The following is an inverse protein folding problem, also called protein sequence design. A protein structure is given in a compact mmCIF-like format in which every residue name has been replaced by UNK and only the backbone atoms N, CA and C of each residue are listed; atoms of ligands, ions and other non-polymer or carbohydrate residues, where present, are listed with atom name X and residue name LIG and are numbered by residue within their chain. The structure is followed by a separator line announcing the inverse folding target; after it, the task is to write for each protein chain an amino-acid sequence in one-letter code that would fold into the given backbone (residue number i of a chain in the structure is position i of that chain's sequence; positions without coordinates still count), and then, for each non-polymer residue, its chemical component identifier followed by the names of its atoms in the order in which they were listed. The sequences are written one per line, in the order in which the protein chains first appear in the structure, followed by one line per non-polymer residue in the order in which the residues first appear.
data_IF_549250691850
#
_entry.id   IF_549250691850
#
_cell.length_a   1.000
_cell.length_b   1.000
_cell.length_c   1.000
_cell.angle_alpha   90.00
_cell.angle_beta   90.00
_cell.angle_gamma   90.00
#
_symmetry.space_group_name_H-M   'P 1'
#
loop_
_entity.id
_entity.type
_entity.pdbx_description
1 polymer ?
#
# COMPACT_ATOMS: atom_id res chain seq x y z
N UNK A 1 4.27 29.70 -2.82
CA UNK A 1 3.72 28.74 -4.00
C UNK A 1 5.02 27.49 -4.17
N UNK A 2 3.82 26.34 -4.47
CA UNK A 2 4.90 25.05 -5.05
C UNK A 2 5.83 25.40 -6.11
N UNK A 3 7.19 25.05 -5.86
CA UNK A 3 8.34 24.91 -6.81
C UNK A 3 8.49 23.92 -7.64
N UNK A 4 7.66 22.73 -7.20
CA UNK A 4 7.76 21.42 -7.67
C UNK A 4 6.46 21.06 -9.11
N UNK A 5 7.25 21.34 -10.36
CA UNK A 5 6.09 20.93 -11.94
C UNK A 5 5.57 19.82 -11.87
N UNK A 6 6.24 18.33 -11.20
CA UNK A 6 5.57 17.32 -11.02
C UNK A 6 4.83 16.72 -9.76
N UNK A 7 3.58 16.90 -9.08
CA UNK A 7 3.15 16.26 -8.14
C UNK A 7 2.07 15.41 -8.11
N UNK A 8 1.99 14.61 -6.49
CA UNK A 8 0.69 13.50 -6.55
C UNK A 8 0.28 14.26 -5.48
N UNK A 9 -0.51 14.80 -6.06
CA UNK A 9 -2.09 15.13 -4.72
C UNK A 9 -2.39 14.11 -4.43
N UNK A 10 -2.91 14.36 -3.11
CA UNK A 10 -3.45 13.03 -1.85
C UNK A 10 -5.24 14.13 -1.59
N UNK A 11 -6.21 13.29 -2.13
CA UNK A 11 -7.42 14.17 -1.62
C UNK A 11 -7.67 13.53 -0.50
N UNK A 12 -7.57 14.46 0.42
CA UNK A 12 -8.34 13.90 2.27
C UNK A 12 -9.15 13.78 2.76
N UNK A 13 -10.29 14.49 1.73
CA UNK A 13 -12.00 14.08 1.79
C UNK A 13 -12.22 12.54 0.87
N UNK A 14 -11.31 12.63 -0.15
CA UNK A 14 -11.64 10.97 -0.51
C UNK A 14 -11.07 10.21 0.62
N UNK A 15 -9.41 10.06 1.55
CA UNK A 15 -9.19 9.17 2.22
C UNK A 15 -10.39 8.73 3.28
N UNK A 16 -11.06 9.92 3.85
CA UNK A 16 -11.75 9.45 5.02
C UNK A 16 -12.96 8.86 4.02
N UNK A 17 -13.00 9.30 3.42
CA UNK A 17 -14.84 8.78 2.00
C UNK A 17 -14.79 7.09 2.39
N UNK A 18 -13.37 6.76 2.37
CA UNK A 18 -12.52 5.06 1.86
C UNK A 18 -12.71 4.49 2.88
N UNK A 19 -12.29 5.28 3.96
CA UNK A 19 -12.27 5.00 5.61
C UNK A 19 -13.61 4.98 5.98
N UNK A 20 -14.75 5.30 5.76
CA UNK A 20 -16.21 5.79 6.52
C UNK A 20 -16.69 4.39 5.69
N UNK A 21 -16.63 4.06 4.39
CA UNK A 21 -16.92 2.96 3.26
C UNK A 21 -16.53 1.83 4.26
N UNK A 22 -15.75 1.61 4.47
CA UNK A 22 -14.86 0.38 5.55
C UNK A 22 -15.46 0.54 6.72
N UNK A 23 -15.45 1.18 7.53
CA UNK A 23 -16.14 1.02 8.77
C UNK A 23 -17.58 0.40 9.10
N UNK A 24 -18.36 1.13 7.98
CA UNK A 24 -19.98 1.07 7.64
C UNK A 24 -19.95 -0.92 7.47
N UNK A 25 -18.92 -1.38 7.38
CA UNK A 25 -18.88 -2.78 7.00
C UNK A 25 -18.60 -4.10 8.21
N UNK A 26 -18.45 -3.13 9.12
CA UNK A 26 -17.77 -3.44 10.58
C UNK A 26 -18.64 -2.93 11.41
N UNK A 27 -18.71 -5.00 12.22
CA UNK A 27 -19.47 -4.79 13.56
C UNK A 27 -18.81 -3.47 14.88
N UNK A 28 -19.47 -3.11 15.41
CA UNK A 28 -19.10 -1.96 16.25
C UNK A 28 -18.40 -2.04 17.44
N UNK A 29 -17.84 -3.78 17.84
CA UNK A 29 -16.90 -3.67 18.49
C UNK A 29 -14.99 -3.84 17.47
N UNK A 30 -15.33 -3.96 16.25
CA UNK A 30 -14.18 -4.19 14.88
C UNK A 30 -13.31 -3.22 15.21
N UNK A 31 -12.28 -3.70 15.47
CA UNK A 31 -11.20 -2.21 15.67
C UNK A 31 -10.38 -2.40 13.63
N UNK A 32 -9.82 -1.10 13.80
CA UNK A 32 -9.71 -0.77 12.44
C UNK A 32 -8.06 -0.55 12.56
N UNK A 33 -7.16 -1.60 11.78
CA UNK A 33 -5.87 -1.26 11.76
C UNK A 33 -5.99 -0.91 10.10
N UNK A 34 -5.00 0.58 9.65
CA UNK A 34 -4.89 0.69 8.41
C UNK A 34 -3.30 0.47 8.73
N UNK A 35 -2.73 -0.06 6.79
CA UNK A 35 -1.50 -0.26 6.43
C UNK A 35 -1.17 0.68 5.79
N UNK A 36 -0.13 1.60 6.30
CA UNK A 36 0.88 2.67 5.48
C UNK A 36 1.98 2.16 4.78
N UNK A 37 2.56 0.80 5.09
CA UNK A 37 3.25 0.66 4.24
C UNK A 37 4.17 1.02 2.93
N UNK A 38 5.53 0.67 2.78
CA UNK A 38 5.49 1.16 0.89
C UNK A 38 5.59 2.73 1.21
N UNK A 39 5.96 3.63 2.30
CA UNK A 39 5.35 5.01 1.45
C UNK A 39 4.11 4.95 1.74
N UNK A 40 3.31 4.76 2.92
CA UNK A 40 1.85 5.05 2.47
C UNK A 40 1.53 4.81 0.92
N UNK A 41 1.46 3.31 0.78
CA UNK A 41 1.17 2.96 -1.02
C UNK A 41 1.61 4.05 -1.69
N UNK A 42 2.95 4.91 -1.82
CA UNK A 42 3.30 5.73 -2.48
C UNK A 42 2.90 7.29 -2.20
N UNK A 43 2.13 7.03 -1.15
CA UNK A 43 1.22 8.52 -0.69
C UNK A 43 1.96 8.96 0.27
N UNK A 44 2.71 9.14 0.67
CA UNK A 44 3.36 9.50 1.75
C UNK A 44 2.50 9.24 3.51
N UNK A 45 3.04 8.11 3.98
CA UNK A 45 2.78 7.42 5.43
C UNK A 45 2.41 8.29 6.25
N UNK A 46 3.45 9.38 6.88
CA UNK A 46 3.15 10.52 7.48
C UNK A 46 1.74 11.27 7.42
N UNK A 47 1.94 11.42 6.13
CA UNK A 47 0.62 12.73 5.87
C UNK A 47 -0.77 11.61 5.90
N UNK A 48 -0.77 10.55 5.17
CA UNK A 48 -1.90 9.72 5.55
C UNK A 48 -2.57 9.31 7.02
N UNK A 49 -1.04 9.01 7.70
CA UNK A 49 -1.39 8.86 8.97
C UNK A 49 -2.14 9.63 10.19
N UNK A 50 -0.97 11.24 9.96
CA UNK A 50 -1.54 12.47 10.14
C UNK A 50 -3.20 12.83 9.62
N UNK A 51 -3.87 12.26 8.73
CA UNK A 51 -5.64 12.86 8.04
C UNK A 51 -6.37 11.96 9.14
N UNK A 52 -6.33 10.62 9.42
CA UNK A 52 -6.69 9.47 10.30
C UNK A 52 -5.73 8.85 11.37
N UNK A 53 -5.19 9.84 12.08
CA UNK A 53 -4.94 8.73 13.36
C UNK A 53 -5.81 8.84 14.38
N UNK A 54 -6.68 10.04 14.57
CA UNK A 54 -7.42 9.65 15.35
C UNK A 54 -9.16 8.56 15.15
N UNK A 55 -9.28 8.24 14.28
CA UNK A 55 -10.45 7.57 13.46
C UNK A 55 -9.47 6.01 13.26
N UNK A 56 -8.56 5.91 13.61
CA UNK A 56 -8.19 4.25 13.17
C UNK A 56 -7.67 3.37 15.10
N UNK A 57 -7.42 2.56 14.98
CA UNK A 57 -6.98 1.65 16.70
C UNK A 57 -5.51 1.37 16.24
N UNK A 58 -4.61 0.88 14.93
CA UNK A 58 -3.63 1.00 15.01
C UNK A 58 -3.03 1.23 13.15
N UNK A 59 -1.82 1.51 13.16
CA UNK A 59 -1.13 1.22 11.93
C UNK A 59 -0.67 -0.01 12.03
N UNK A 60 0.14 -0.75 10.69
CA UNK A 60 1.19 -1.48 10.24
C UNK A 60 1.59 -0.87 9.14
N UNK A 61 2.75 -1.02 9.03
CA UNK A 61 4.16 -0.98 8.78
C UNK A 61 4.59 -1.67 8.19
N UNK A 62 5.72 -1.63 6.77
CA UNK A 62 6.47 -3.47 6.64
C UNK A 62 7.60 -3.54 7.68
N UNK A 63 8.35 -2.49 7.40
CA UNK A 63 10.09 -2.62 7.77
C UNK A 63 9.95 -1.35 9.55
N UNK A 64 10.59 -1.53 10.18
CA UNK A 64 10.85 -1.04 11.31
C UNK A 64 11.61 0.72 11.18
N UNK A 65 11.88 0.76 10.10
CA UNK A 65 12.63 1.84 10.07
C UNK A 65 11.01 2.74 9.07
N UNK A 66 9.86 2.43 8.92
CA UNK A 66 9.05 2.87 8.34
C UNK A 66 8.19 3.12 9.50
N UNK A 67 8.42 2.80 10.28
CA UNK A 67 7.49 2.67 11.96
C UNK A 67 8.48 4.07 12.52
N UNK A 68 9.50 4.13 12.60
CA UNK A 68 10.68 5.21 13.45
C UNK A 68 10.21 6.56 12.80
N UNK A 69 10.14 6.65 10.96
CA UNK A 69 9.65 7.62 10.61
C UNK A 69 8.14 8.19 11.18
N UNK A 70 6.96 7.08 11.24
CA UNK A 70 5.76 7.64 11.87
C UNK A 70 6.40 8.20 13.01
N UNK A 71 7.01 7.51 14.17
CA UNK A 71 7.33 8.16 15.54
C UNK A 71 7.88 9.58 15.38
N UNK A 72 8.75 9.35 14.67
CA UNK A 72 9.57 11.41 14.18
C UNK A 72 8.96 11.77 14.23
N UNK A 73 7.60 11.39 13.26
CA UNK A 73 7.25 12.51 13.03
C UNK A 73 5.42 12.74 13.37
N UNK A 74 5.86 12.22 15.23
CA UNK A 74 5.39 12.56 16.84
C UNK A 74 4.04 11.60 16.16
N UNK A 75 3.48 10.92 15.73
CA UNK A 75 2.36 9.71 15.72
C UNK A 75 2.83 9.22 17.16
N UNK A 76 1.41 8.97 17.53
CA UNK A 76 1.26 8.13 19.11
C UNK A 76 0.63 6.92 18.86
N UNK A 77 -0.29 6.87 17.88
CA UNK A 77 -0.94 5.21 18.02
C UNK A 77 -0.27 4.05 17.67
N UNK A 78 -0.46 3.01 18.05
CA UNK A 78 0.28 1.91 17.88
C UNK A 78 -0.24 1.62 16.33
N UNK A 79 1.87 0.75 16.22
CA UNK A 79 2.16 0.71 15.06
C UNK A 79 2.93 -1.22 15.03
N UNK A 80 2.01 -1.74 14.34
CA UNK A 80 2.10 -2.78 14.12
C UNK A 80 3.84 -3.37 12.79
N UNK A 81 4.85 -3.15 12.88
CA UNK A 81 6.04 -3.80 12.31
C UNK A 81 5.48 -5.26 11.52
N UNK A 82 4.96 -5.75 10.40
CA UNK A 82 4.80 -6.77 9.94
C UNK A 82 6.14 -8.10 9.40
N UNK A 83 7.05 -7.21 9.07
CA UNK A 83 8.26 -8.21 8.86
C UNK A 83 9.60 -7.08 9.85
N UNK A 84 9.54 -7.45 10.69
CA UNK A 84 10.94 -6.98 11.46
C UNK A 84 11.82 -8.10 11.60
N UNK A 85 13.39 -7.66 11.33
CA UNK A 85 14.50 -8.19 11.43
C UNK A 85 15.47 -7.94 12.57
N UNK A 86 16.34 -9.29 12.20
CA UNK A 86 16.96 -9.48 13.68
C UNK A 86 18.24 -8.06 13.78
N UNK A 87 18.33 -7.46 12.81
CA UNK A 87 19.13 -6.39 12.61
C UNK A 87 18.46 -5.48 13.51
N UNK A 88 16.95 -5.04 13.77
CA UNK A 88 16.74 -3.79 13.90
C UNK A 88 15.13 -3.99 14.97
N UNK A 89 15.73 -5.34 15.83
CA UNK A 89 14.38 -5.52 16.97
C UNK A 89 15.00 -4.25 18.27
N UNK A 90 16.08 -4.04 18.48
CA UNK A 90 16.07 -3.26 19.31
C UNK A 90 15.58 -1.98 19.26
N UNK A 91 16.03 -1.76 17.85
CA UNK A 91 14.75 -0.51 17.50
C UNK A 91 13.64 -0.02 17.69
N UNK A 92 12.70 -1.29 17.64
CA UNK A 92 11.46 -1.80 17.48
C UNK A 92 11.05 -1.33 19.44
N UNK A 93 11.92 -2.16 20.38
CA UNK A 93 11.77 -1.20 21.47
C UNK A 93 11.87 0.05 21.87
N UNK A 94 13.07 0.27 21.46
CA UNK A 94 13.59 2.08 21.32
C UNK A 94 12.38 3.46 20.73
N UNK A 95 12.00 2.99 20.20
CA UNK A 95 10.64 3.98 19.15
C UNK A 95 9.02 3.26 19.39
N UNK A 96 8.94 1.87 20.60
CA UNK A 96 7.58 1.64 21.26
C UNK A 96 7.06 1.22 19.66
N UNK A 97 7.71 0.25 19.14
CA UNK A 97 6.81 -0.21 17.91
C UNK A 97 6.55 -1.65 18.08
N UNK A 98 5.61 -1.96 17.94
CA UNK A 98 5.25 -3.86 18.23
C UNK A 98 5.46 -4.61 16.78
N UNK A 99 6.02 -5.90 17.51
CA UNK A 99 6.67 -6.31 16.44
C UNK A 99 5.47 -7.81 15.93
N UNK A 100 5.60 -8.18 14.71
CA UNK A 100 4.75 -9.25 13.84
C UNK A 100 6.19 -10.23 14.98
N UNK A 101 6.15 -11.56 14.99
CA UNK A 101 6.71 -12.62 15.69
C UNK A 101 6.41 -13.55 14.91
N UNK A 102 6.50 -13.96 13.73
CA UNK A 102 6.62 -15.52 13.03
C UNK A 102 7.20 -16.43 12.73
N UNK A 103 8.71 -16.39 13.46
CA UNK A 103 9.50 -17.56 13.68
C UNK A 103 10.19 -17.55 15.29
N UNK A 104 10.28 -19.34 15.38
CA UNK A 104 11.22 -19.09 16.90
C UNK A 104 12.41 -18.38 16.85
N UNK A 105 13.10 -18.13 15.66
CA UNK A 105 14.39 -17.66 15.72
C UNK A 105 13.79 -15.94 15.79
N UNK A 106 13.16 -14.93 15.50
CA UNK A 106 12.81 -13.91 16.13
C UNK A 106 12.26 -13.64 17.47
N UNK A 107 11.22 -14.83 17.77
CA UNK A 107 10.92 -14.75 19.12
C UNK A 107 12.24 -15.08 20.07
N UNK A 108 13.01 -16.06 19.61
CA UNK A 108 13.95 -16.08 20.78
C UNK A 108 14.88 -14.69 20.92
N UNK A 109 15.17 -14.04 19.58
CA UNK A 109 15.93 -12.67 19.65
C UNK A 109 15.28 -11.52 20.44
N UNK A 110 14.25 -11.65 20.18
CA UNK A 110 13.25 -10.59 20.61
C UNK A 110 12.79 -11.18 22.45
N UNK A 111 12.83 -11.84 22.77
CA UNK A 111 13.10 -12.28 24.11
C UNK A 111 14.03 -12.23 24.95
N UNK A 112 15.63 -12.48 24.11
CA UNK A 112 16.83 -11.85 24.80
C UNK A 112 17.05 -10.47 24.77
N UNK A 113 16.50 -9.22 23.75
CA UNK A 113 16.49 -8.06 23.74
C UNK A 113 15.32 -7.91 25.27
N UNK A 114 14.23 -8.23 24.90
CA UNK A 114 13.19 -8.38 26.20
C UNK A 114 13.88 -8.19 27.99
N UNK A 115 15.19 -9.20 28.16
CA UNK A 115 15.58 -9.98 29.09
C UNK A 115 16.80 -8.49 29.11
N UNK A 116 17.59 -7.76 28.51
CA UNK A 116 18.35 -7.20 28.26
C UNK A 116 17.84 -6.03 28.77
N UNK A 117 16.75 -5.04 28.57
CA UNK A 117 15.69 -4.36 28.82
C UNK A 117 14.74 -4.74 29.80
N UNK A 118 14.69 -3.18 30.34
CA UNK A 118 13.77 -3.52 31.86
C UNK A 118 12.19 -3.66 31.19
N UNK A 119 12.30 -4.67 30.38
CA UNK A 119 10.58 -4.78 29.85
C UNK A 119 9.70 -5.06 30.32
N UNK A 120 8.28 -5.14 30.84
CA UNK A 120 7.35 -5.78 31.04
C UNK A 120 5.91 -5.75 30.53
N UNK A 121 5.16 -6.55 30.36
CA UNK A 121 4.59 -6.68 29.09
C UNK A 121 4.40 -6.30 27.85
N UNK A 122 5.50 -5.97 27.11
CA UNK A 122 5.58 -5.94 25.92
C UNK A 122 4.51 -5.94 24.88
N UNK A 123 4.03 -5.49 24.21
CA UNK A 123 3.05 -6.34 22.79
C UNK A 123 3.91 -6.94 21.81
N UNK A 124 3.46 -8.01 21.40
CA UNK A 124 4.08 -8.69 20.42
C UNK A 124 2.80 -9.11 19.84
N UNK A 125 2.96 -9.70 18.29
CA UNK A 125 1.67 -10.23 17.53
C UNK A 125 2.19 -11.42 17.12
N UNK A 126 1.48 -12.28 17.15
CA UNK A 126 1.80 -14.01 16.78
C UNK A 126 1.23 -14.36 15.19
N UNK A 127 2.08 -14.45 13.88
CA UNK A 127 1.38 -14.33 13.22
C UNK A 127 1.80 -16.35 12.74
N UNK A 128 0.05 -17.11 12.49
CA UNK A 128 0.50 -18.41 11.76
C UNK A 128 0.34 -18.34 10.26
N UNK A 129 0.16 -19.31 9.98
CA UNK A 129 0.41 -19.48 8.30
C UNK A 129 -0.10 -20.27 8.36
N UNK A 130 -1.85 -20.19 7.41
CA UNK A 130 -2.99 -20.86 7.16
C UNK A 130 -2.95 -21.10 5.85
N UNK A 131 -2.20 -21.53 4.86
CA UNK A 131 -1.87 -21.53 3.83
C UNK A 131 -1.28 -20.69 2.39
N UNK A 132 -1.18 -19.17 3.27
CA UNK A 132 -0.29 -18.42 1.80
C UNK A 132 1.30 -18.76 2.00
N UNK A 133 1.46 -19.29 2.58
CA UNK A 133 3.07 -19.53 2.94
C UNK A 133 4.20 -18.87 2.68
N UNK A 134 4.19 -17.89 2.85
CA UNK A 134 5.17 -16.56 3.14
C UNK A 134 5.66 -16.44 4.56
N UNK A 135 5.18 -16.20 5.57
CA UNK A 135 5.67 -16.19 7.28
C UNK A 135 4.91 -16.54 7.83
N UNK A 136 5.45 -17.06 9.22
CA UNK A 136 4.13 -17.29 9.89
C UNK A 136 4.49 -18.85 10.65
N UNK A 137 4.04 -19.60 11.93
CA UNK A 137 4.20 -20.26 13.07
C UNK A 137 2.93 -21.35 12.25
N UNK A 138 3.58 -22.23 11.69
CA UNK A 138 2.35 -23.52 11.33
C UNK A 138 1.49 -23.85 13.01
N UNK A 139 0.34 -24.30 12.36
CA UNK A 139 -0.46 -25.08 14.25
C UNK A 139 0.57 -26.19 14.68
N UNK A 140 1.47 -27.05 14.31
CA UNK A 140 2.10 -27.63 15.04
C UNK A 140 3.16 -27.31 15.84
N UNK A 141 3.54 -25.80 15.96
CA UNK A 141 4.67 -25.34 16.11
C UNK A 141 3.74 -24.55 17.67
N UNK A 142 2.56 -24.40 17.58
CA UNK A 142 1.65 -24.22 19.07
C UNK A 142 1.99 -24.82 20.34
N UNK A 143 2.34 -25.83 20.73
CA UNK A 143 2.73 -26.41 22.11
C UNK A 143 4.42 -26.19 22.46
N UNK A 144 5.38 -25.78 21.06
CA UNK A 144 6.18 -25.17 21.70
C UNK A 144 6.05 -23.46 21.98
N UNK A 145 5.48 -22.95 20.89
CA UNK A 145 5.82 -21.74 20.97
C UNK A 145 4.73 -21.16 22.82
N UNK A 146 3.59 -22.04 22.88
CA UNK A 146 2.89 -21.63 24.22
C UNK A 146 4.12 -21.83 25.14
N UNK A 147 4.70 -23.51 25.50
CA UNK A 147 6.20 -23.70 26.18
C UNK A 147 7.25 -22.24 26.58
N UNK A 148 7.38 -21.14 25.61
CA UNK A 148 8.23 -20.39 25.31
C UNK A 148 7.19 -19.32 26.07
N UNK A 149 6.33 -19.31 25.22
CA UNK A 149 5.40 -17.74 26.13
C UNK A 149 5.40 -17.68 27.53
N UNK A 150 5.02 -18.70 28.07
CA UNK A 150 4.68 -19.30 29.64
C UNK A 150 6.10 -18.70 30.40
N UNK A 151 7.05 -18.46 29.95
CA UNK A 151 8.31 -18.44 30.91
C UNK A 151 9.13 -17.14 30.47
N UNK A 152 8.18 -16.12 29.85
CA UNK A 152 8.71 -14.56 30.27
C UNK A 152 7.25 -13.60 30.47
N UNK A 153 7.80 -13.09 31.17
CA UNK A 153 6.95 -12.25 31.57
C UNK A 153 7.00 -10.56 31.23
N UNK A 154 8.27 -10.65 30.20
CA UNK A 154 8.64 -9.33 30.00
C UNK A 154 7.79 -8.80 28.59
N UNK A 155 7.06 -9.99 27.91
CA UNK A 155 5.87 -9.80 26.60
C UNK A 155 4.75 -10.23 26.75
N UNK A 156 4.22 -9.56 26.09
CA UNK A 156 2.53 -10.33 25.72
C UNK A 156 1.98 -10.00 24.39
N UNK A 157 1.57 -11.35 24.31
CA UNK A 157 0.81 -11.69 23.06
C UNK A 157 -0.62 -10.92 23.08
N UNK A 158 -0.38 -9.43 22.14
CA UNK A 158 -1.43 -8.71 21.86
C UNK A 158 -2.44 -9.09 21.04
N UNK A 159 -2.08 -9.67 20.09
CA UNK A 159 -3.05 -10.75 19.27
C UNK A 159 -2.16 -11.28 18.14
N UNK A 160 -3.10 -12.52 17.88
CA UNK A 160 -2.94 -13.66 16.55
C UNK A 160 -3.57 -12.96 15.73
N UNK A 161 -2.96 -13.45 14.43
CA UNK A 161 -2.93 -13.05 13.03
C UNK A 161 -2.79 -14.24 11.99
N UNK A 162 -3.53 -14.37 11.15
CA UNK A 162 -3.06 -14.45 9.62
C UNK A 162 -3.23 -13.87 8.21
N UNK A 163 -2.90 -14.20 6.95
CA UNK A 163 -3.30 -13.55 6.14
C UNK A 163 -4.26 -14.54 5.19
N UNK A 164 -5.06 -14.18 4.42
CA UNK A 164 -5.85 -14.75 3.38
C UNK A 164 -5.21 -14.95 1.91
N UNK A 165 -4.79 -15.97 1.23
CA UNK A 165 -4.13 -15.75 0.01
C UNK A 165 -4.44 -15.21 -1.14
N UNK A 166 -6.51 -15.08 -1.34
CA UNK A 166 -7.12 -15.54 -2.66
C UNK A 166 -8.50 -14.70 -1.76
N UNK A 167 -8.84 -13.55 -1.00
CA UNK A 167 -9.99 -13.12 -0.76
C UNK A 167 -10.46 -12.56 -1.97
N UNK A 168 -9.82 -12.16 -2.58
CA UNK A 168 -10.50 -11.41 -3.91
C UNK A 168 -10.93 -12.39 -5.09
N UNK A 169 -10.84 -13.89 -5.32
CA UNK A 169 -11.21 -14.58 -5.99
C UNK A 169 -12.61 -15.30 -5.49
N UNK A 170 -13.33 -15.20 -6.11
CA UNK A 170 -14.34 -16.08 -5.53
C UNK A 170 -14.38 -17.57 -6.24
N UNK A 171 -13.52 -17.93 -6.87
CA UNK A 171 -13.36 -19.09 -7.49
C UNK A 171 -12.23 -20.01 -6.55
N UNK A 172 -11.93 -19.49 -5.86
CA UNK A 172 -10.64 -19.87 -4.45
C UNK A 172 -11.43 -19.51 -3.48
N UNK A 173 -12.96 -19.39 -3.01
CA UNK A 173 -13.79 -19.59 -2.07
C UNK A 173 -13.74 -20.83 -0.81
N UNK A 174 -13.20 -22.14 -1.20
CA UNK A 174 -13.64 -23.40 -0.72
C UNK A 174 -11.73 -23.26 -0.19
N UNK A 175 -10.65 -22.77 -0.88
CA UNK A 175 -9.38 -22.49 -0.16
C UNK A 175 -9.46 -21.34 1.07
N UNK A 176 -9.92 -20.42 0.55
CA UNK A 176 -10.51 -19.20 1.81
C UNK A 176 -10.98 -19.58 2.99
N UNK A 177 -12.23 -20.51 2.40
CA UNK A 177 -13.07 -21.13 4.16
C UNK A 177 -11.91 -21.53 4.93
N UNK A 178 -11.09 -22.88 3.87
CA UNK A 178 -10.22 -23.47 4.47
C UNK A 178 -9.27 -22.90 5.84
N UNK A 179 -8.64 -21.57 5.09
CA UNK A 179 -7.97 -20.97 5.96
C UNK A 179 -8.69 -20.62 7.11
N UNK A 180 -9.93 -19.50 7.35
CA UNK A 180 -10.35 -19.53 7.71
C UNK A 180 -10.18 -20.63 9.43
N UNK A 181 -11.02 -21.23 8.67
CA UNK A 181 -11.14 -22.74 9.93
C UNK A 181 -10.00 -22.78 10.54
N UNK A 182 -8.90 -23.01 9.80
CA UNK A 182 -7.75 -22.94 9.91
C UNK A 182 -7.05 -22.58 11.03
N UNK A 183 -7.57 -21.21 10.89
CA UNK A 183 -7.11 -20.15 11.69
C UNK A 183 -8.14 -20.35 13.35
N UNK A 184 -9.36 -20.33 12.97
CA UNK A 184 -10.49 -20.88 14.13
C UNK A 184 -9.96 -21.82 14.89
N UNK A 185 -9.25 -22.61 14.62
CA UNK A 185 -8.68 -24.38 14.79
C UNK A 185 -7.40 -23.60 16.37
N UNK A 186 -6.51 -23.02 15.68
CA UNK A 186 -5.37 -22.38 16.14
C UNK A 186 -5.83 -21.24 17.25
N UNK A 187 -6.83 -20.16 17.05
CA UNK A 187 -7.15 -19.58 18.22
C UNK A 187 -7.88 -20.47 19.32
N UNK A 188 -9.13 -21.42 19.12
CA UNK A 188 -9.14 -21.91 20.34
C UNK A 188 -7.72 -22.88 20.92
N UNK A 189 -6.82 -23.16 20.18
CA UNK A 189 -5.86 -24.10 21.12
C UNK A 189 -4.85 -22.87 21.74
N UNK A 190 -4.89 -21.52 20.82
CA UNK A 190 -4.10 -20.17 21.68
C UNK A 190 -4.39 -20.02 23.11
N UNK A 191 -5.59 -19.79 22.87
CA UNK A 191 -6.72 -19.63 23.84
C UNK A 191 -6.82 -20.16 25.33
N UNK A 192 -6.96 -21.75 25.20
CA UNK A 192 -6.74 -22.57 26.46
C UNK A 192 -5.64 -22.58 26.77
N UNK A 193 -4.75 -22.41 26.50
CA UNK A 193 -3.47 -22.24 27.18
C UNK A 193 -2.47 -21.09 27.61
N UNK A 194 -3.21 -20.05 26.73
CA UNK A 194 -2.42 -18.77 27.00
C UNK A 194 -3.10 -17.71 28.76
N UNK A 195 -4.26 -18.52 29.32
CA UNK A 195 -5.09 -17.75 30.37
C UNK A 195 -5.38 -16.64 30.05
N UNK A 196 -5.56 -15.74 28.89
CA UNK A 196 -6.10 -14.53 28.59
C UNK A 196 -6.33 -14.74 26.64
N UNK A 197 -7.06 -13.84 26.52
CA UNK A 197 -7.38 -14.00 24.96
C UNK A 197 -6.78 -12.58 24.49
N UNK A 198 -5.79 -12.76 23.62
CA UNK A 198 -4.82 -11.49 22.85
C UNK A 198 -6.30 -11.23 21.66
N UNK A 199 -6.20 -10.49 21.02
CA UNK A 199 -7.48 -9.73 19.85
C UNK A 199 -6.83 -10.62 18.75
N UNK A 200 -8.00 -10.76 17.97
CA UNK A 200 -7.59 -11.95 16.26
C UNK A 200 -8.11 -10.95 15.42
N UNK A 201 -7.31 -10.73 14.41
CA UNK A 201 -7.35 -10.25 13.07
C UNK A 201 -6.62 -11.31 11.59
N UNK A 202 -7.72 -11.27 10.78
CA UNK A 202 -7.52 -12.09 9.83
C UNK A 202 -7.43 -11.39 8.88
N UNK A 203 -8.65 -10.61 8.50
CA UNK A 203 -9.41 -10.59 6.84
C UNK A 203 -7.99 -8.81 6.57
N UNK A 204 -8.18 -8.66 5.00
CA UNK A 204 -7.82 -7.68 4.38
C UNK A 204 -8.68 -6.82 3.80
N UNK A 205 -8.46 -6.04 2.88
CA UNK A 205 -9.77 -4.86 2.76
C UNK A 205 -10.14 -5.78 1.49
N UNK A 206 -10.09 -6.74 0.78
CA UNK A 206 -10.69 -8.17 0.37
C UNK A 206 -11.83 -8.81 0.74
N UNK A 207 -10.89 -9.15 2.31
CA UNK A 207 -11.93 -10.07 3.23
C UNK A 207 -12.75 -9.40 3.91
N UNK A 208 -12.88 -7.96 3.95
CA UNK A 208 -13.51 -6.70 4.98
C UNK A 208 -14.81 -7.51 3.75
N UNK A 209 -14.91 -7.27 2.87
CA UNK A 209 -16.37 -7.14 2.02
C UNK A 209 -16.44 -8.51 1.29
N UNK A 210 -15.90 -10.16 1.57
CA UNK A 210 -16.38 -10.88 1.07
C UNK A 210 -16.56 -11.56 1.96
N UNK A 211 -15.94 -11.53 3.38
CA UNK A 211 -16.16 -12.69 4.05
C UNK A 211 -16.11 -11.93 5.58
N UNK A 212 -17.46 -11.31 5.72
CA UNK A 212 -17.68 -10.51 6.82
C UNK A 212 -17.85 -11.03 8.11
N UNK A 213 -18.25 -12.39 8.18
CA UNK A 213 -18.34 -13.12 9.42
C UNK A 213 -16.57 -13.56 9.92
N UNK A 214 -15.66 -13.24 9.31
CA UNK A 214 -14.45 -13.60 9.90
C UNK A 214 -13.90 -11.99 10.01
N UNK A 215 -14.81 -11.20 10.82
CA UNK A 215 -13.98 -10.01 10.99
C UNK A 215 -13.02 -9.85 12.41
N UNK A 216 -13.61 -11.11 13.42
CA UNK A 216 -13.16 -11.04 14.92
C UNK A 216 -12.57 -9.73 15.26
N UNK A 217 -11.81 -9.36 15.97
CA UNK A 217 -11.15 -7.96 16.76
C UNK A 217 -11.16 -7.29 15.99
N UNK A 218 -10.17 -7.41 15.24
CA UNK A 218 -9.75 -6.30 14.10
C UNK A 218 -9.72 -6.59 12.52
N UNK A 219 -10.04 -5.56 11.98
CA UNK A 219 -9.65 -5.55 10.57
C UNK A 219 -8.39 -5.08 9.86
N UNK A 220 -7.71 -5.77 8.67
CA UNK A 220 -6.11 -4.96 8.53
C UNK A 220 -6.72 -4.11 7.20
N UNK A 221 -7.40 -3.04 6.70
CA UNK A 221 -7.81 -1.82 5.48
C UNK A 221 -6.03 -1.67 5.17
N UNK A 222 -5.83 -1.92 3.75
CA UNK A 222 -4.85 -1.62 2.80
C UNK A 222 -5.24 -0.46 1.70
N UNK A 223 -5.21 -1.31 0.69
CA UNK A 223 -5.52 -0.85 -0.88
C UNK A 223 -7.00 -0.42 -1.19
N UNK A 224 -7.92 -0.22 0.13
CA UNK A 224 -9.19 -0.16 -0.40
C UNK A 224 -9.19 1.44 0.56
N UNK A 225 -8.43 2.04 1.34
CA UNK A 225 -8.43 3.24 1.64
C UNK A 225 -8.03 4.08 0.68
N UNK A 226 -6.61 3.64 -0.38
CA UNK A 226 -6.11 4.00 -1.40
C UNK A 226 -7.41 4.44 -2.89
N UNK A 227 -8.65 4.07 -2.51
CA UNK A 227 -9.91 3.63 -3.28
C UNK A 227 -9.94 2.52 -4.44
N UNK A 228 -9.05 1.28 -4.25
CA UNK A 228 -9.41 -0.03 -4.92
C UNK A 228 -10.36 -0.60 -4.14
N UNK A 229 -11.12 -1.32 -5.01
CA UNK A 229 -11.97 -2.39 -4.27
C UNK A 229 -11.94 -3.55 -4.86
N UNK A 230 -12.13 -4.87 -4.82
CA UNK A 230 -12.05 -6.16 -5.49
C UNK A 230 -12.29 -6.24 -7.14
N UNK A 231 -13.40 -5.67 -7.39
CA UNK A 231 -14.00 -5.53 -8.95
C UNK A 231 -14.34 -4.06 -9.06
N UNK A 232 -15.21 -3.68 -9.83
CA UNK A 232 -15.30 -2.36 -10.62
C UNK A 232 -16.48 -1.64 -9.66
N UNK A 233 -17.67 -2.81 -9.32
CA UNK A 233 -18.85 -1.96 -8.48
C UNK A 233 -18.23 -1.75 -7.05
N UNK A 234 -17.27 -2.70 -6.65
CA UNK A 234 -16.70 -2.07 -5.59
C UNK A 234 -16.16 -0.59 -5.20
N UNK A 235 -14.67 -0.45 -6.84
CA UNK A 235 -14.10 0.25 -6.63
C UNK A 235 -14.98 1.52 -7.33
N UNK A 236 -16.45 1.64 -7.59
CA UNK A 236 -16.90 2.57 -7.98
C UNK A 236 -17.94 3.47 -5.95
N UNK A 237 -17.65 2.49 -5.66
CA UNK A 237 -18.11 3.23 -4.17
C UNK A 237 -17.15 3.81 -3.17
N UNK A 238 -16.03 3.43 -4.00
CA UNK A 238 -14.54 4.33 -3.55
C UNK A 238 -14.23 5.49 -4.53
N UNK A 239 -13.87 6.73 -3.47
CA UNK A 239 -13.02 7.71 -4.26
C UNK A 239 -11.68 7.63 -4.75
N UNK A 240 -11.51 8.82 -5.46
CA UNK A 240 -9.57 8.53 -5.83
C UNK A 240 -8.87 9.07 -5.07
N UNK A 241 -7.75 8.53 -4.45
CA UNK A 241 -7.07 9.89 -3.89
C UNK A 241 -6.10 9.84 -4.15
N UNK A 242 -5.61 9.88 -5.53
CA UNK A 242 -4.44 10.30 -5.75
C UNK A 242 -4.49 10.68 -7.48
N UNK A 243 -3.67 11.93 -7.58
CA UNK A 243 -3.53 12.53 -9.39
C UNK A 243 -2.30 12.95 -9.37
N UNK A 244 -1.62 11.94 -10.19
CA UNK A 244 -0.50 12.27 -10.60
C UNK A 244 -0.48 13.69 -12.08
N UNK A 245 -0.48 15.19 -11.58
CA UNK A 245 0.39 15.73 -12.30
C UNK A 245 1.30 16.84 -13.18
N UNK A 246 1.92 16.92 -14.02
CA UNK A 246 2.90 17.62 -14.71
C UNK A 246 2.57 18.85 -15.42
N UNK A 247 3.73 19.55 -15.92
CA UNK A 247 3.53 20.51 -16.99
C UNK A 247 3.99 20.46 -18.15
N UNK A 248 3.53 20.47 -19.61
CA UNK A 248 4.60 21.03 -20.92
C UNK A 248 5.81 21.48 -20.48
N UNK A 249 6.68 21.20 -20.57
CA UNK A 249 7.81 21.96 -20.77
C UNK A 249 8.59 22.39 -21.91
N UNK A 250 8.18 21.95 -23.30
CA UNK A 250 8.44 22.25 -23.93
C UNK A 250 7.22 21.51 -25.69
N UNK A 251 7.11 22.79 -26.38
CA UNK A 251 6.33 22.28 -27.78
C UNK A 251 7.62 22.15 -29.03
N UNK A 252 7.10 21.07 -29.60
CA UNK A 252 7.92 21.26 -30.86
C UNK A 252 7.48 20.77 -32.16
N UNK A 253 7.82 21.09 -33.24
CA UNK A 253 6.90 20.33 -34.53
C UNK A 253 7.98 19.82 -35.11
N UNK A 254 7.52 18.07 -35.29
CA UNK A 254 8.31 17.23 -35.92
C UNK A 254 8.13 17.15 -36.87
N UNK A 255 8.63 17.18 -38.35
CA UNK A 255 8.53 16.84 -40.01
C UNK A 255 8.63 15.50 -40.09
N UNK A 256 7.86 15.13 -41.01
CA UNK A 256 7.30 13.41 -41.76
C UNK A 256 9.00 13.18 -42.00
N UNK A 257 9.09 11.85 -41.31
CA UNK A 257 10.41 11.44 -41.77
C UNK A 257 11.47 11.26 -40.56
N UNK A 258 11.21 12.79 -39.71
CA UNK A 258 11.87 12.92 -38.66
C UNK A 258 11.18 12.19 -37.67
N UNK A 259 12.37 11.87 -36.30
CA UNK A 259 12.28 10.84 -35.22
C UNK A 259 12.16 11.29 -33.93
N UNK A 260 11.23 10.56 -32.63
CA UNK A 260 11.21 11.54 -31.53
C UNK A 260 12.02 10.39 -30.49
N UNK A 261 12.41 10.55 -29.48
CA UNK A 261 12.80 9.37 -28.44
C UNK A 261 14.32 8.59 -28.66
N UNK A 262 15.31 8.14 -27.79
CA UNK A 262 15.71 6.93 -27.45
C UNK A 262 15.54 5.55 -28.99
N UNK A 263 16.24 5.62 -29.34
CA UNK A 263 16.24 4.56 -30.55
C UNK A 263 15.47 4.80 -31.98
N UNK A 264 14.95 6.24 -32.29
CA UNK A 264 13.86 7.04 -32.46
C UNK A 264 13.39 5.51 -33.21
N UNK A 265 12.37 5.63 -31.76
CA UNK A 265 11.23 4.40 -31.50
C UNK A 265 9.89 5.04 -32.00
N UNK A 266 10.10 6.26 -32.70
CA UNK A 266 8.59 6.62 -33.17
C UNK A 266 9.35 7.46 -34.69
N UNK A 267 8.37 8.02 -35.62
CA UNK A 267 8.87 7.97 -36.83
C UNK A 267 7.65 8.91 -37.07
N UNK A 268 7.54 10.00 -37.16
CA UNK A 268 7.12 11.03 -37.66
C UNK A 268 6.24 10.71 -38.93
N UNK A 269 4.86 10.58 -39.42
CA UNK A 269 4.46 10.25 -40.45
C UNK A 269 3.73 11.57 -41.28
N UNK A 270 3.37 12.24 -40.69
CA UNK A 270 2.86 13.64 -41.23
C UNK A 270 3.43 14.63 -40.05
N UNK A 271 3.37 15.83 -40.49
CA UNK A 271 3.68 17.04 -39.22
C UNK A 271 3.19 16.83 -37.83
N UNK A 272 4.06 16.56 -37.02
CA UNK A 272 3.60 16.11 -35.95
C UNK A 272 3.98 16.74 -34.66
N UNK A 273 2.51 17.55 -34.08
CA UNK A 273 3.36 18.33 -32.60
C UNK A 273 3.18 17.83 -31.76
N UNK A 274 3.99 17.71 -31.03
CA UNK A 274 4.53 17.14 -29.80
C UNK A 274 5.10 18.11 -28.59
N UNK A 275 4.67 17.43 -27.43
CA UNK A 275 4.86 18.15 -25.86
C UNK A 275 6.27 17.40 -24.94
N UNK A 276 7.11 17.62 -24.61
CA UNK A 276 7.80 17.11 -23.47
C UNK A 276 7.25 17.35 -22.23
N UNK A 277 7.13 16.26 -21.64
CA UNK A 277 6.91 16.19 -20.22
C UNK A 277 7.90 16.41 -19.17
N UNK A 278 8.11 16.75 -18.31
CA UNK A 278 9.45 16.60 -17.35
C UNK A 278 9.01 15.59 -16.44
N UNK A 279 8.72 14.39 -16.48
CA UNK A 279 8.46 13.29 -15.77
C UNK A 279 8.93 11.81 -16.94
N UNK A 280 9.75 10.82 -16.20
CA UNK A 280 10.03 9.69 -16.42
C UNK A 280 9.93 8.25 -15.76
N UNK A 281 11.07 7.39 -16.43
CA UNK A 281 11.05 6.37 -15.74
C UNK A 281 11.35 6.26 -14.33
N UNK A 282 12.46 7.23 -13.84
CA UNK A 282 12.96 7.69 -12.46
C UNK A 282 11.73 8.06 -11.56
N UNK A 283 10.53 8.67 -12.52
CA UNK A 283 9.41 9.04 -10.98
C UNK A 283 8.42 8.32 -10.94
N UNK A 284 8.85 6.86 -11.53
CA UNK A 284 7.80 6.04 -11.37
C UNK A 284 7.17 5.12 -12.53
N UNK A 285 7.23 5.95 -13.53
CA UNK A 285 6.63 5.64 -15.17
C UNK A 285 6.93 5.02 -15.68
N UNK A 286 6.24 3.60 -16.17
CA UNK A 286 7.14 2.55 -16.76
C UNK A 286 6.87 2.92 -18.34
N UNK A 287 8.11 1.77 -18.60
CA UNK A 287 8.50 2.18 -20.38
C UNK A 287 7.56 1.24 -20.78
N UNK A 288 6.95 0.67 -20.48
CA UNK A 288 5.61 0.06 -21.34
C UNK A 288 5.03 1.07 -21.87
N UNK A 289 4.53 1.91 -21.45
CA UNK A 289 3.52 2.81 -21.45
C UNK A 289 3.67 4.07 -22.83
N UNK A 290 5.35 4.01 -23.12
CA UNK A 290 5.94 4.23 -24.58
C UNK A 290 5.37 3.84 -26.08
N UNK A 291 5.28 4.11 -27.01
CA UNK A 291 5.20 3.89 -28.07
C UNK A 291 3.81 3.71 -28.17
N UNK A 292 2.83 4.65 -28.03
CA UNK A 292 1.80 4.73 -28.07
C UNK A 292 0.53 3.96 -27.04
N UNK A 293 1.23 3.09 -26.48
CA UNK A 293 1.04 2.35 -25.68
C UNK A 293 0.11 3.15 -24.30
N UNK A 294 0.54 4.07 -23.93
CA UNK A 294 -0.12 5.07 -22.94
C UNK A 294 -0.48 6.11 -23.23
N UNK A 295 -0.92 6.70 -22.45
CA UNK A 295 -1.37 8.46 -22.49
C UNK A 295 -1.82 9.38 -21.39
N UNK A 296 -1.40 10.81 -21.11
CA UNK A 296 -1.97 11.84 -20.63
C UNK A 296 -2.93 12.31 -21.31
N UNK A 297 -3.88 13.17 -20.06
CA UNK A 297 -4.88 13.93 -20.42
C UNK A 297 -4.29 15.64 -20.32
N UNK A 298 -4.67 16.22 -21.54
CA UNK A 298 -4.07 17.56 -21.56
C UNK A 298 -6.24 17.94 -21.95
N UNK A 299 -5.96 19.13 -21.44
CA UNK A 299 -7.94 19.77 -21.44
C UNK A 299 -8.54 18.79 -21.45
N UNK A 300 -8.43 17.76 -21.21
CA UNK A 300 -9.25 16.29 -20.77
C UNK A 300 -9.52 15.55 -21.84
N UNK A 301 -8.26 15.46 -22.80
CA UNK A 301 -8.28 14.93 -24.34
C UNK A 301 -6.76 14.14 -24.05
N UNK A 302 -6.82 12.52 -24.53
CA UNK A 302 -5.82 11.70 -24.16
C UNK A 302 -4.92 12.38 -25.71
N UNK A 303 -3.48 12.79 -25.20
CA UNK A 303 -2.31 12.87 -25.88
C UNK A 303 -1.37 11.55 -25.47
N UNK A 304 -1.29 10.52 -26.66
CA UNK A 304 -0.36 9.42 -26.39
C UNK A 304 1.00 9.58 -26.15
N UNK A 305 1.29 8.81 -25.39
CA UNK A 305 2.88 8.64 -25.40
C UNK A 305 3.80 8.25 -26.40
N UNK A 306 4.53 9.22 -26.92
CA UNK A 306 5.15 8.22 -28.24
C UNK A 306 7.14 8.52 -28.49
N UNK A 307 7.50 7.63 -28.65
CA UNK A 307 8.48 6.84 -28.51
C UNK A 307 8.70 6.17 -26.84
N UNK A 308 10.07 6.23 -26.99
CA UNK A 308 10.29 5.75 -25.14
C UNK A 308 10.65 6.62 -24.37
N UNK A 309 9.77 5.90 -23.09
CA UNK A 309 9.85 7.13 -21.55
C UNK A 309 11.05 7.55 -21.44
N UNK A 310 11.64 8.45 -21.25
CA UNK A 310 13.10 8.40 -20.69
C UNK A 310 13.62 8.37 -19.33
N UNK A 311 14.76 8.78 -18.89
CA UNK A 311 14.77 9.24 -17.16
C UNK A 311 14.16 9.77 -16.68
N UNK A 312 13.89 10.81 -17.39
CA UNK A 312 13.16 12.03 -16.28
C UNK A 312 12.35 12.85 -17.53
N UNK A 313 11.68 12.45 -18.53
CA UNK A 313 10.94 13.38 -19.47
C UNK A 313 10.42 12.00 -20.10
N UNK A 314 9.07 12.80 -21.04
CA UNK A 314 8.30 11.54 -21.77
C UNK A 314 8.00 12.44 -22.97
N UNK A 315 7.31 12.02 -24.01
CA UNK A 315 6.88 13.09 -25.16
C UNK A 315 5.58 12.29 -25.44
N UNK A 316 4.75 13.22 -26.09
CA UNK A 316 3.69 12.70 -26.02
C UNK A 316 2.73 13.61 -27.53
N UNK A 317 2.30 12.66 -28.58
CA UNK A 317 1.49 13.62 -29.78
C UNK A 317 0.30 14.12 -29.37
N UNK A 318 0.56 15.94 -29.59
CA UNK A 318 -0.63 16.84 -29.21
C UNK A 318 -0.75 17.58 -30.44
N UNK A 319 -0.90 16.54 -31.39
CA UNK A 319 -1.10 17.34 -32.89
C UNK A 319 -2.63 18.05 -32.68
N UNK A 320 -3.43 17.21 -32.29
CA UNK A 320 -4.85 17.47 -32.26
C UNK A 320 -5.02 18.52 -31.01
N UNK A 321 -4.66 18.85 -30.10
CA UNK A 321 -5.03 19.68 -28.51
C UNK A 321 -4.45 20.72 -28.86
N UNK A 322 -5.47 21.98 -28.55
CA UNK A 322 -4.98 23.39 -28.24
C UNK A 322 -4.29 22.99 -26.80
N UNK A 323 -2.82 22.95 -26.84
CA UNK A 323 -2.25 23.81 -25.16
C UNK A 323 -0.35 24.39 -26.07
N UNK A 324 -0.26 24.96 -24.99
CA UNK A 324 1.16 25.76 -24.69
C UNK A 324 1.94 24.87 -23.82
N UNK A 325 3.21 25.34 -23.85
CA UNK A 325 4.65 25.64 -22.92
C UNK A 325 3.54 26.19 -21.66
N UNK A 326 4.28 25.28 -20.16
CA UNK A 326 3.26 25.94 -18.94
C UNK A 326 1.59 24.81 -18.81
N UNK A 327 1.39 24.84 -19.50
CA UNK A 327 -0.28 23.92 -19.21
C UNK A 327 0.30 22.76 -18.26
N UNK A 328 -0.70 22.74 -17.59
CA UNK A 328 -1.37 21.60 -16.62
C UNK A 328 -1.59 20.12 -17.73
N UNK A 329 -0.43 18.63 -16.90
CA UNK A 329 -0.86 17.51 -17.53
C UNK A 329 -1.86 16.89 -16.38
N UNK A 330 -2.36 15.81 -16.89
CA UNK A 330 -2.45 14.81 -16.26
C UNK A 330 -2.07 13.26 -16.43
N UNK A 331 -1.48 12.73 -15.54
CA UNK A 331 -0.92 11.43 -15.86
C UNK A 331 -2.01 10.11 -15.55
N UNK A 332 -2.62 10.16 -14.23
CA UNK A 332 -3.94 9.72 -13.64
C UNK A 332 -4.30 10.44 -12.67
N UNK A 333 -5.62 10.75 -13.02
CA UNK A 333 -6.91 11.16 -11.67
C UNK A 333 -7.51 10.23 -11.58
N UNK A 334 -7.50 9.03 -11.50
CA UNK A 334 -8.77 8.19 -11.45
C UNK A 334 -8.50 6.71 -11.55
N UNK A 335 -9.16 5.93 -10.62
CA UNK A 335 -9.05 4.39 -10.60
C UNK A 335 -8.87 3.58 -12.04
N UNK A 336 -9.80 4.61 -13.08
CA UNK A 336 -9.64 3.43 -14.19
C UNK A 336 -8.47 3.87 -15.15
N UNK A 337 -7.66 5.28 -14.88
CA UNK A 337 -6.74 5.31 -15.83
C UNK A 337 -5.55 4.55 -14.86
N UNK A 338 -5.78 4.41 -13.64
CA UNK A 338 -4.79 3.36 -12.82
C UNK A 338 -4.67 2.12 -13.19
N UNK A 339 -6.09 1.32 -13.17
CA UNK A 339 -5.95 -0.14 -13.81
C UNK A 339 -5.76 -0.09 -15.31
N UNK A 340 -5.97 0.86 -16.35
CA UNK A 340 -5.65 0.72 -17.63
C UNK A 340 -3.71 0.79 -17.81
N UNK A 341 -3.56 2.15 -16.66
CA UNK A 341 -2.00 1.95 -16.93
C UNK A 341 -1.41 0.45 -16.23
N UNK A 342 -2.03 -0.42 -15.37
CA UNK A 342 -1.76 -1.49 -14.78
C UNK A 342 -1.88 -2.21 -15.80
N UNK A 343 -2.89 -2.38 -16.72
CA UNK A 343 -3.20 -3.20 -18.14
C UNK A 343 -1.99 -3.63 -18.65
N UNK A 344 -1.64 -2.34 -19.43
CA UNK A 344 -0.89 -2.24 -20.06
C UNK A 344 0.71 -2.79 -19.52
N UNK A 345 1.04 -2.57 -18.51
CA UNK A 345 2.45 -2.65 -17.74
C UNK A 345 1.85 -4.35 -17.26
N UNK A 346 0.70 -5.04 -17.70
CA UNK A 346 0.77 -6.17 -17.37
C UNK A 346 1.44 -6.16 -15.20
N UNK A 347 0.43 -5.80 -14.83
CA UNK A 347 0.61 -5.69 -13.29
C UNK A 347 -0.96 -5.07 -12.71
N UNK A 348 -0.65 -4.68 -11.24
CA UNK A 348 -1.88 -4.72 -10.51
C UNK A 348 -1.71 -2.64 -10.45
N UNK A 349 -3.09 -2.24 -9.62
CA UNK A 349 -3.14 -0.65 -9.30
C UNK A 349 -1.58 -0.88 -7.95
N UNK A 350 -1.84 -1.65 -7.34
CA UNK A 350 -0.80 -1.29 -6.19
C UNK A 350 0.41 -0.90 -6.56
N UNK A 351 0.81 -1.70 -7.41
CA UNK A 351 2.62 -1.46 -8.45
C UNK A 351 2.77 0.19 -8.94
N UNK A 352 1.65 -0.10 -9.76
CA UNK A 352 1.21 1.71 -10.78
C UNK A 352 1.41 3.01 -9.36
N UNK A 353 0.99 3.02 -8.25
CA UNK A 353 1.12 3.62 -6.99
C UNK A 353 1.64 3.28 -6.19
N UNK A 354 2.62 2.33 -5.78
CA UNK A 354 3.68 3.17 -4.86
C UNK A 354 5.31 2.74 -5.61
N UNK A 355 5.21 2.37 -6.70
CA UNK A 355 6.23 2.65 -8.15
C UNK A 355 6.56 4.22 -7.93
N UNK A 356 5.76 5.41 -7.78
CA UNK A 356 5.70 6.47 -7.90
C UNK A 356 6.91 7.26 -7.05
N UNK A 357 7.59 7.65 -7.47
CA UNK A 357 9.47 8.28 -6.83
C UNK A 357 8.93 9.02 -5.59
N UNK A 358 9.62 9.04 -4.68
CA UNK A 358 9.91 9.54 -3.62
C UNK A 358 10.02 11.18 -4.12
N UNK A 359 10.64 11.15 -5.10
CA UNK A 359 11.08 12.59 -5.44
C UNK A 359 10.13 13.54 -6.11
N UNK A 360 8.67 13.34 -6.45
CA UNK A 360 7.97 13.64 -6.61
C UNK A 360 7.30 14.14 -5.30
N UNK A 361 6.91 15.24 -5.28
CA UNK A 361 6.66 16.04 -4.46
C UNK A 361 4.57 15.72 -3.95
N UNK A 362 4.69 15.02 -2.89
CA UNK A 362 3.30 14.82 -2.64
C UNK A 362 2.94 16.06 -1.64
N UNK A 363 1.60 16.64 -2.15
CA UNK A 363 0.90 17.40 -1.74
C UNK A 363 -0.85 17.05 -1.26
N UNK A 364 -1.38 17.43 0.00
CA UNK A 364 -2.24 17.41 0.42
C UNK A 364 -3.39 18.41 -0.39
N UNK A 365 -4.51 18.00 -0.46
CA UNK A 365 -5.63 18.59 -1.14
C UNK A 365 -7.05 18.31 -0.03
N UNK A 366 -7.87 19.14 -0.11
CA UNK A 366 -9.00 19.31 0.77
C UNK A 366 -10.46 19.44 0.02
#
# INVERSE_FOLDING_TARGET
MNNHVTVLEIDANAVKHNLNFFKSKLNVETKILVVVKAFGYGTDAVEIVKLIESEVDYFAVAYTHEGVVLREAGIKAPVLVLHPQLQNLAQIVAYHLEPNIYSFKILEAFLKIADETPLMNYPIHIKFNTGLNRIGFWHTDVPSLLSILKTSNNIKVQSLFSHLAASDDVNEESFTINQINNFAYIIKEMYTHLGYEPMIHLLNTSGIINYPKAQFDMVRLGIGLYGFGNDEKETEQLQNVTTLKSVISQVLLVEPGETVGYNRAYVAKAPTKIATIPVGHADGISRKLGNENGYVLINNQKAPIIGNVCMDMMMVDITKIDCSEGDEIIIFNSQKIVKEMASVCETIPYEILTAISQRVKRVVIC
#
